data_IF_205148883171
#
_entry.id   IF_205148883171
#
_cell.length_a   1.000
_cell.length_b   1.000
_cell.length_c   1.000
_cell.angle_alpha   90.00
_cell.angle_beta   90.00
_cell.angle_gamma   90.00
#
_symmetry.space_group_name_H-M   'P 1'
#
loop_
_entity.id
_entity.type
_entity.pdbx_description
1 polymer ?
#
# COMPACT_ATOMS: atom_id res chain seq x y z
N UNK A 1 -6.74 -33.09 30.63
CA UNK A 1 -7.43 -33.08 29.72
C UNK A 1 -8.92 -32.02 29.95
N UNK A 2 -8.38 -31.24 31.19
CA UNK A 2 -9.28 -30.12 31.43
C UNK A 2 -8.79 -29.22 30.14
N UNK A 3 -8.08 -29.17 29.94
CA UNK A 3 -7.09 -28.25 29.18
C UNK A 3 -8.02 -27.59 27.74
N UNK A 4 -7.93 -28.96 26.87
CA UNK A 4 -8.73 -29.11 25.94
C UNK A 4 -10.36 -28.73 25.91
N UNK A 5 -10.86 -29.24 26.71
CA UNK A 5 -12.15 -29.23 26.82
C UNK A 5 -12.63 -27.27 27.21
N UNK A 6 -11.57 -26.27 27.98
CA UNK A 6 -11.81 -24.94 27.91
C UNK A 6 -11.45 -24.63 26.45
N UNK A 7 -10.30 -24.90 25.95
CA UNK A 7 -9.87 -24.02 24.58
C UNK A 7 -11.13 -24.37 23.44
N UNK A 8 -11.82 -25.37 23.54
CA UNK A 8 -12.73 -25.91 23.13
C UNK A 8 -14.10 -25.34 23.13
N UNK A 9 -14.60 -24.90 24.09
CA UNK A 9 -15.81 -24.12 25.00
C UNK A 9 -15.58 -22.33 24.51
N UNK A 10 -14.08 -22.06 24.56
CA UNK A 10 -13.81 -20.80 24.12
C UNK A 10 -13.48 -20.49 22.48
N UNK A 11 -12.67 -21.16 22.21
CA UNK A 11 -13.33 -21.37 20.60
C UNK A 11 -14.75 -21.46 20.00
N UNK A 12 -15.46 -22.06 20.82
CA UNK A 12 -17.15 -22.78 20.52
C UNK A 12 -17.90 -21.32 20.56
N UNK A 13 -17.51 -20.74 22.44
CA UNK A 13 -18.10 -19.39 22.19
C UNK A 13 -17.80 -18.24 21.26
N UNK A 14 -16.44 -18.14 20.41
CA UNK A 14 -15.58 -17.01 19.65
C UNK A 14 -16.52 -17.48 18.63
N UNK A 15 -17.19 -18.37 17.94
CA UNK A 15 -17.58 -18.36 16.97
C UNK A 15 -19.04 -18.45 17.28
N UNK A 16 -19.44 -19.05 18.16
CA UNK A 16 -21.10 -18.65 18.41
C UNK A 16 -21.20 -17.19 18.46
N UNK A 17 -20.56 -16.05 19.09
CA UNK A 17 -20.59 -14.81 19.25
C UNK A 17 -20.42 -13.91 17.79
N UNK A 18 -19.61 -14.74 16.76
CA UNK A 18 -19.27 -13.82 15.73
C UNK A 18 -19.94 -14.25 14.62
N UNK A 19 -21.08 -15.22 15.22
CA UNK A 19 -22.82 -14.89 13.80
C UNK A 19 -23.02 -13.70 13.67
N UNK A 20 -22.61 -12.81 13.44
CA UNK A 20 -23.49 -11.76 12.89
C UNK A 20 -24.42 -11.84 11.51
N UNK A 21 -25.17 -11.77 11.66
CA UNK A 21 -26.19 -11.63 10.22
C UNK A 21 -25.65 -11.40 8.80
N UNK A 22 -25.47 -12.44 8.00
CA UNK A 22 -24.74 -11.96 6.98
C UNK A 22 -24.92 -11.04 6.25
N UNK A 23 -24.47 -10.32 5.28
CA UNK A 23 -25.19 -9.77 4.20
C UNK A 23 -25.72 -9.51 3.49
N UNK A 24 -27.09 -9.00 3.22
CA UNK A 24 -27.67 -9.09 2.20
C UNK A 24 -27.28 -9.15 0.79
N UNK A 25 -27.88 -9.90 -0.21
CA UNK A 25 -27.44 -10.27 -1.14
C UNK A 25 -27.66 -9.41 -2.03
N UNK A 26 -27.10 -9.36 -3.38
CA UNK A 26 -26.89 -8.15 -4.28
C UNK A 26 -28.62 -8.23 -5.15
N UNK A 27 -29.33 -7.05 -4.59
CA UNK A 27 -30.63 -6.93 -5.36
C UNK A 27 -30.19 -7.38 -7.25
N UNK A 28 -31.38 -8.25 -7.59
CA UNK A 28 -31.54 -8.35 -8.87
C UNK A 28 -31.59 -7.38 -9.93
N UNK A 29 -30.89 -7.79 -10.77
CA UNK A 29 -30.69 -7.23 -12.23
C UNK A 29 -31.65 -6.36 -12.10
N UNK A 30 -31.99 -4.99 -13.13
CA UNK A 30 -33.38 -4.19 -12.91
C UNK A 30 -33.62 -4.72 -14.45
N UNK A 31 -34.80 -5.43 -14.71
CA UNK A 31 -35.52 -5.66 -15.86
C UNK A 31 -35.27 -4.37 -17.36
N UNK A 32 -35.08 -4.81 -18.29
CA UNK A 32 -34.92 -4.02 -19.24
C UNK A 32 -35.95 -2.73 -19.58
N UNK A 33 -35.34 -1.22 -19.64
CA UNK A 33 -36.81 -0.20 -19.65
C UNK A 33 -37.64 -0.37 -20.72
N UNK A 34 -39.01 -0.27 -20.38
CA UNK A 34 -40.16 -0.40 -21.41
C UNK A 34 -39.79 0.76 -22.58
N UNK A 35 -40.22 0.81 -23.42
CA UNK A 35 -40.18 1.65 -24.30
C UNK A 35 -40.36 2.84 -24.48
N UNK A 36 -39.25 4.01 -24.94
CA UNK A 36 -39.34 5.05 -24.54
C UNK A 36 -41.01 6.27 -24.92
N UNK A 37 -41.84 6.95 -24.54
CA UNK A 37 -42.76 7.32 -24.59
C UNK A 37 -42.45 7.94 -25.75
N UNK A 38 -43.26 8.61 -26.87
CA UNK A 38 -42.86 10.03 -27.57
C UNK A 38 -42.05 11.18 -26.94
N UNK A 39 -41.12 11.57 -27.42
CA UNK A 39 -40.54 13.15 -27.28
C UNK A 39 -41.01 14.26 -26.96
N UNK A 40 -41.46 14.96 -26.25
CA UNK A 40 -42.13 16.12 -25.82
C UNK A 40 -41.23 17.32 -26.79
N UNK A 41 -41.82 18.39 -27.25
CA UNK A 41 -41.40 19.17 -27.93
C UNK A 41 -39.87 20.10 -27.38
N UNK A 42 -39.87 20.16 -28.50
CA UNK A 42 -37.77 21.09 -28.27
C UNK A 42 -37.99 22.48 -28.00
N UNK A 43 -37.50 22.79 -26.41
CA UNK A 43 -38.13 24.11 -26.06
C UNK A 43 -36.78 24.86 -27.18
N UNK A 44 -36.77 26.31 -26.86
CA UNK A 44 -36.34 27.22 -27.59
C UNK A 44 -34.86 27.22 -27.19
N UNK A 45 -34.32 27.16 -28.22
CA UNK A 45 -32.42 27.41 -27.79
C UNK A 45 -31.69 28.60 -26.63
N UNK A 46 -31.01 28.39 -26.32
CA UNK A 46 -30.39 29.69 -25.70
C UNK A 46 -29.45 29.81 -26.30
N UNK A 47 -28.39 31.56 -25.90
CA UNK A 47 -27.58 31.68 -26.54
C UNK A 47 -26.58 31.15 -26.37
N UNK A 48 -25.32 30.92 -26.89
CA UNK A 48 -24.20 30.07 -27.79
C UNK A 48 -23.29 29.71 -26.33
N UNK A 49 -22.75 28.85 -25.84
CA UNK A 49 -21.60 28.45 -25.46
C UNK A 49 -20.63 28.16 -26.34
N UNK A 50 -19.40 29.05 -26.43
CA UNK A 50 -18.38 29.11 -26.71
C UNK A 50 -17.90 27.57 -26.91
N UNK A 51 -17.28 27.55 -28.32
CA UNK A 51 -16.73 26.15 -29.12
C UNK A 51 -16.16 25.47 -28.17
N UNK A 52 -16.38 24.35 -27.52
CA UNK A 52 -14.83 23.65 -27.34
C UNK A 52 -13.86 23.02 -28.65
N UNK A 53 -13.14 23.26 -28.94
CA UNK A 53 -11.80 22.98 -29.57
C UNK A 53 -11.70 21.44 -29.05
N UNK A 54 -11.30 20.59 -29.91
CA UNK A 54 -11.20 18.55 -29.50
C UNK A 54 -9.35 18.89 -29.62
N UNK A 55 -8.79 19.81 -28.89
CA UNK A 55 -7.43 19.64 -29.23
C UNK A 55 -6.50 19.53 -27.65
N UNK A 56 -7.11 18.69 -26.53
CA UNK A 56 -6.49 18.65 -25.43
C UNK A 56 -6.91 17.30 -25.11
N UNK A 57 -5.94 16.60 -24.87
CA UNK A 57 -5.91 14.93 -24.15
C UNK A 57 -5.33 15.52 -22.91
N UNK A 58 -6.39 15.39 -21.89
CA UNK A 58 -5.90 15.43 -20.32
C UNK A 58 -4.81 14.15 -20.22
N UNK A 59 -3.46 14.84 -20.53
CA UNK A 59 -2.87 13.94 -20.18
C UNK A 59 -2.43 13.57 -18.40
N UNK A 60 -3.42 13.38 -17.81
CA UNK A 60 -3.57 13.26 -16.34
C UNK A 60 -2.05 11.99 -16.56
N UNK A 61 -1.25 12.73 -16.04
CA UNK A 61 0.13 11.70 -15.11
C UNK A 61 -0.36 10.48 -14.70
N UNK A 62 -0.63 9.03 -15.26
CA UNK A 62 -0.92 8.29 -14.50
C UNK A 62 0.22 7.61 -13.72
N UNK A 63 1.48 8.36 -13.56
CA UNK A 63 2.32 8.35 -12.32
C UNK A 63 2.12 9.44 -11.60
N UNK A 64 2.56 9.07 -10.79
CA UNK A 64 2.91 9.95 -9.55
C UNK A 64 4.01 9.48 -8.22
N UNK A 65 4.77 10.51 -7.93
CA UNK A 65 5.70 10.18 -6.56
C UNK A 65 4.90 9.16 -5.21
N UNK A 66 5.98 8.19 -4.99
CA UNK A 66 5.42 7.72 -3.71
C UNK A 66 6.40 7.80 -2.93
N UNK A 67 6.08 6.70 -1.30
CA UNK A 67 7.01 6.69 -0.17
C UNK A 67 6.10 5.62 0.02
N UNK A 68 7.14 4.23 0.38
CA UNK A 68 6.81 3.85 1.26
C UNK A 68 8.05 2.79 2.01
N UNK A 69 7.39 2.80 3.57
CA UNK A 69 8.37 1.37 4.03
C UNK A 69 8.59 0.71 4.03
N UNK A 70 7.70 -0.36 3.42
CA UNK A 70 7.20 -1.69 2.96
C UNK A 70 7.98 -1.89 1.76
N UNK A 71 8.07 -1.03 0.94
CA UNK A 71 8.59 -1.27 -0.76
C UNK A 71 10.24 -0.49 -0.53
N UNK A 72 10.82 -0.24 0.55
CA UNK A 72 12.34 0.48 0.23
C UNK A 72 13.36 -0.18 -0.56
N UNK A 73 13.18 -1.06 -0.81
CA UNK A 73 13.81 -2.01 -1.94
C UNK A 73 13.92 -1.85 -3.20
N UNK A 74 12.83 -1.22 -3.94
CA UNK A 74 12.44 -0.38 -5.55
C UNK A 74 13.51 -0.05 -5.76
N UNK A 75 14.23 0.23 -6.48
CA UNK A 75 14.84 1.12 -7.80
C UNK A 75 14.28 2.45 -8.20
N UNK A 76 13.08 2.69 -8.36
CA UNK A 76 12.67 3.65 -8.87
C UNK A 76 11.33 4.45 -7.87
N UNK A 77 11.40 6.02 -7.93
CA UNK A 77 10.54 6.81 -6.80
C UNK A 77 9.13 7.13 -7.65
N UNK A 78 8.86 6.67 -8.43
CA UNK A 78 7.60 6.84 -9.53
C UNK A 78 6.51 5.95 -9.88
N UNK A 79 5.41 5.83 -9.34
CA UNK A 79 3.91 4.71 -9.38
C UNK A 79 3.11 5.04 -10.34
N UNK A 80 2.48 3.90 -10.86
CA UNK A 80 1.08 4.14 -11.34
C UNK A 80 -0.04 4.71 -10.33
N UNK A 81 -1.06 4.95 -10.60
CA UNK A 81 -1.96 5.35 -9.63
C UNK A 81 -3.11 6.05 -10.72
N UNK A 82 -4.41 5.01 -10.77
CA UNK A 82 -4.68 4.09 -9.53
C UNK A 82 -3.83 2.93 -9.99
N UNK A 83 -3.30 2.74 -8.93
CA UNK A 83 -2.55 0.71 -8.65
C UNK A 83 -3.56 -0.39 -9.71
N UNK A 84 -3.19 -1.40 -9.64
CA UNK A 84 -3.75 -2.52 -9.57
C UNK A 84 -4.73 -2.74 -8.96
N UNK A 85 -4.86 -2.78 -7.43
CA UNK A 85 -5.63 -3.11 -6.51
C UNK A 85 -6.94 -1.93 -6.10
N UNK A 86 -6.11 -1.01 -7.24
CA UNK A 86 -7.15 0.16 -7.09
C UNK A 86 -7.08 1.41 -6.09
N UNK A 87 -6.16 1.58 -5.34
CA UNK A 87 -5.99 2.93 -4.67
C UNK A 87 -5.38 3.64 -5.59
N UNK A 88 -6.01 5.69 -5.53
CA UNK A 88 -5.68 6.09 -5.40
C UNK A 88 -4.71 7.15 -5.62
N UNK A 89 -4.04 6.87 -4.00
CA UNK A 89 -2.42 7.52 -3.34
C UNK A 89 -1.91 5.91 -2.65
N UNK A 90 -0.27 6.86 -2.52
CA UNK A 90 0.61 6.13 -2.05
C UNK A 90 0.08 5.68 -0.47
N UNK A 91 -1.06 6.68 0.16
CA UNK A 91 -1.55 6.52 1.68
C UNK A 91 -2.23 5.52 1.71
N UNK A 92 -3.42 5.08 1.05
CA UNK A 92 -3.80 4.38 0.32
C UNK A 92 -3.39 2.52 0.49
N UNK A 93 -2.46 2.39 -0.32
CA UNK A 93 -1.49 1.47 -0.58
C UNK A 93 -0.70 1.11 0.90
N UNK A 94 -0.10 2.44 1.21
CA UNK A 94 0.59 1.54 2.23
C UNK A 94 -0.21 1.17 3.68
N UNK A 95 -1.88 1.94 3.98
CA UNK A 95 -2.29 0.62 4.96
C UNK A 95 -2.69 0.19 4.05
N UNK A 96 -2.95 -0.61 3.22
CA UNK A 96 -3.10 -1.76 2.87
C UNK A 96 -1.77 -2.68 3.47
N UNK A 97 -0.73 -1.95 2.96
CA UNK A 97 0.65 -3.30 2.78
C UNK A 97 0.78 -3.51 4.28
N UNK A 98 0.67 -2.41 5.29
CA UNK A 98 0.98 -2.38 6.67
C UNK A 98 -0.50 -3.48 7.02
N UNK A 99 -1.28 -3.75 6.85
CA UNK A 99 -1.97 -4.68 7.38
C UNK A 99 -1.82 -6.07 6.48
N UNK A 100 -1.07 -6.00 5.56
CA UNK A 100 -0.58 -7.53 5.15
C UNK A 100 1.20 -8.15 5.83
N UNK A 101 1.50 -6.91 6.51
CA UNK A 101 2.90 -7.66 7.10
C UNK A 101 2.94 -8.63 7.95
N UNK A 102 1.52 -9.26 9.01
CA UNK A 102 1.60 -10.80 9.20
C UNK A 102 1.42 -11.79 8.19
N UNK A 103 1.19 -11.55 7.24
CA UNK A 103 1.42 -12.59 6.21
C UNK A 103 2.63 -12.54 5.25
N UNK A 104 3.47 -11.35 5.17
CA UNK A 104 4.26 -11.85 5.01
C UNK A 104 5.73 -12.35 5.95
N UNK A 105 5.43 -12.03 7.17
CA UNK A 105 6.25 -12.21 8.70
C UNK A 105 5.89 -13.77 8.72
N UNK A 106 5.19 -14.58 7.86
CA UNK A 106 4.75 -15.90 8.14
C UNK A 106 5.60 -16.36 7.03
N UNK A 107 6.25 -15.78 6.22
CA UNK A 107 7.34 -16.59 5.12
C UNK A 107 6.86 -17.44 3.92
N UNK A 108 5.37 -17.15 4.24
CA UNK A 108 4.78 -18.51 2.62
C UNK A 108 5.15 -18.27 1.45
N UNK A 109 6.12 -16.99 1.11
CA UNK A 109 6.63 -17.35 0.05
C UNK A 109 7.90 -15.76 0.03
N UNK A 110 9.05 -16.10 -0.63
CA UNK A 110 9.97 -15.24 -0.17
C UNK A 110 10.02 -13.73 -1.45
N UNK A 111 8.80 -14.37 -1.95
CA UNK A 111 8.49 -13.27 -3.46
C UNK A 111 7.31 -12.67 -3.19
N UNK A 112 7.01 -13.03 -1.96
CA UNK A 112 5.57 -12.22 -1.76
C UNK A 112 5.48 -11.13 -1.34
N UNK A 113 6.89 -9.95 -0.86
CA UNK A 113 7.01 -8.49 -0.76
C UNK A 113 7.08 -8.05 -2.49
N UNK A 114 7.49 -8.92 -3.48
CA UNK A 114 8.06 -7.91 -4.39
C UNK A 114 7.20 -8.29 -4.93
N UNK A 115 5.96 -9.27 -5.08
CA UNK A 115 4.72 -9.14 -6.02
C UNK A 115 3.77 -8.24 -5.46
N UNK A 116 3.56 -8.33 -3.79
CA UNK A 116 2.84 -6.62 -3.12
C UNK A 116 3.19 -5.36 -3.26
N UNK A 117 4.45 -5.21 -3.78
CA UNK A 117 5.20 -4.25 -3.82
C UNK A 117 4.81 -3.65 -5.89
N UNK A 118 5.07 -4.65 -6.40
CA UNK A 118 4.27 -4.41 -7.68
C UNK A 118 3.17 -4.37 -8.13
N UNK A 119 2.27 -4.76 -7.23
CA UNK A 119 0.80 -4.42 -7.41
C UNK A 119 0.21 -2.96 -7.00
N UNK A 120 1.45 -2.84 -5.88
CA UNK A 120 0.66 -1.16 -5.10
C UNK A 120 1.17 -0.59 -5.56
N UNK A 121 2.55 -0.47 -5.89
CA UNK A 121 4.00 0.39 -6.60
C UNK A 121 4.43 0.08 -8.34
N UNK A 122 3.34 -0.16 -9.30
CA UNK A 122 3.77 -0.50 -10.22
C UNK A 122 4.23 1.10 -10.67
N UNK A 123 5.75 0.05 -11.45
CA UNK A 123 6.66 0.89 -11.92
C UNK A 123 5.79 1.87 -13.48
N UNK A 124 6.44 3.13 -13.22
CA UNK A 124 5.84 3.55 -14.62
C UNK A 124 6.76 4.12 -15.77
N UNK A 125 6.74 3.84 -16.60
CA UNK A 125 8.02 4.42 -18.10
C UNK A 125 6.70 4.61 -19.07
N UNK A 126 6.97 5.90 -19.46
CA UNK A 126 6.70 6.60 -20.39
C UNK A 126 4.95 6.64 -20.95
N UNK A 127 4.41 6.85 -19.58
CA UNK A 127 2.93 6.41 -19.48
C UNK A 127 2.44 4.78 -19.36
N UNK A 128 3.20 3.81 -19.68
CA UNK A 128 2.95 2.93 -19.20
C UNK A 128 2.97 2.58 -18.00
N UNK A 129 2.11 1.19 -17.39
CA UNK A 129 2.95 0.45 -16.35
C UNK A 129 3.08 -0.59 -15.81
N UNK A 130 4.09 -0.89 -15.48
CA UNK A 130 4.81 -2.16 -15.69
C UNK A 130 4.01 -3.44 -14.65
N UNK A 131 3.20 -4.49 -15.18
CA UNK A 131 2.91 -5.08 -14.32
C UNK A 131 3.74 -6.11 -13.60
N UNK A 132 3.06 -7.39 -12.31
CA UNK A 132 3.65 -8.85 -12.46
C UNK A 132 4.05 -9.87 -13.59
N UNK A 133 4.63 -10.60 -13.75
CA UNK A 133 3.74 -11.80 -15.01
C UNK A 133 3.16 -12.29 -13.89
N UNK A 134 2.56 -13.55 -15.08
CA UNK A 134 1.68 -14.55 -14.57
C UNK A 134 2.32 -15.62 -13.60
N UNK A 135 3.91 -15.73 -14.04
CA UNK A 135 4.28 -16.97 -13.22
C UNK A 135 4.44 -16.60 -11.67
N UNK A 136 5.06 -14.85 -11.87
CA UNK A 136 5.34 -14.90 -9.89
C UNK A 136 4.14 -14.95 -9.43
N UNK A 137 2.71 -14.09 -10.07
CA UNK A 137 1.61 -13.86 -9.47
C UNK A 137 1.15 -15.80 -8.99
N UNK A 138 1.57 -16.82 -9.49
CA UNK A 138 0.85 -18.14 -9.71
C UNK A 138 2.06 -18.77 -8.46
N UNK A 139 2.87 -18.35 -8.56
CA UNK A 139 3.96 -18.95 -7.79
C UNK A 139 3.83 -18.14 -5.84
N UNK A 140 3.14 -17.12 -6.00
CA UNK A 140 3.05 -16.90 -4.82
C UNK A 140 1.92 -16.77 -3.85
N UNK A 141 0.30 -16.72 -5.26
CA UNK A 141 -0.92 -17.43 -5.67
C UNK A 141 -0.75 -18.55 -4.25
N UNK A 142 -0.33 -20.05 -5.20
CA UNK A 142 -0.15 -20.56 -4.88
C UNK A 142 0.38 -21.15 -3.55
N UNK A 143 1.78 -20.29 -2.94
CA UNK A 143 2.64 -20.34 -1.96
C UNK A 143 1.92 -19.79 -0.55
N UNK A 144 0.70 -18.93 -1.02
CA UNK A 144 0.31 -18.20 0.07
C UNK A 144 -0.99 -17.83 0.20
N UNK A 145 -1.65 -18.53 -0.68
CA UNK A 145 -3.45 -18.78 -0.47
C UNK A 145 -3.64 -19.26 1.01
N UNK A 146 -3.12 -20.94 0.77
CA UNK A 146 -3.79 -21.11 2.10
C UNK A 146 -3.83 -20.67 3.50
N UNK A 147 -2.23 -20.04 4.01
CA UNK A 147 -2.17 -18.99 4.22
C UNK A 147 -2.66 -17.84 4.73
N UNK A 148 -3.10 -17.36 3.76
CA UNK A 148 -4.08 -16.29 3.85
C UNK A 148 -5.07 -16.37 4.13
N UNK A 149 -5.40 -17.41 3.97
CA UNK A 149 -7.10 -18.01 4.13
C UNK A 149 -7.59 -18.06 5.47
N UNK A 150 -6.49 -19.06 5.97
CA UNK A 150 -6.57 -19.20 7.49
C UNK A 150 -6.75 -17.89 8.22
N UNK A 151 -5.69 -16.92 7.85
CA UNK A 151 -5.90 -15.29 8.40
C UNK A 151 -7.08 -14.62 8.17
N UNK A 152 -8.15 -15.51 7.91
CA UNK A 152 -9.37 -14.50 6.86
C UNK A 152 -9.41 -13.92 5.83
N UNK A 153 -8.34 -13.24 5.29
CA UNK A 153 -7.88 -13.08 4.00
C UNK A 153 -8.20 -13.57 2.38
N UNK A 154 -8.86 -13.21 2.26
CA UNK A 154 -8.91 -13.76 0.61
C UNK A 154 -8.34 -12.86 -0.55
N UNK A 155 -7.74 -13.94 -1.49
CA UNK A 155 -7.35 -13.41 -2.62
C UNK A 155 -7.83 -12.26 -3.43
N UNK A 156 -7.45 -11.05 -3.70
CA UNK A 156 -8.62 -10.27 -4.20
C UNK A 156 -8.65 -10.35 -5.84
N UNK A 157 -10.23 -10.25 -6.55
CA UNK A 157 -10.23 -10.47 -8.12
C UNK A 157 -9.35 -9.25 -8.97
N UNK A 158 -9.03 -8.57 -8.25
CA UNK A 158 -8.82 -7.47 -9.12
C UNK A 158 -6.70 -8.10 -9.53
N UNK A 159 -6.37 -8.73 -9.05
CA UNK A 159 -4.79 -9.57 -8.94
C UNK A 159 -4.96 -11.17 -8.89
N UNK A 160 -5.77 -11.41 -9.73
CA UNK A 160 -6.34 -12.71 -9.92
C UNK A 160 -5.19 -12.91 -10.89
N UNK A 161 -4.11 -14.42 -10.95
CA UNK A 161 -3.33 -14.25 -11.83
C UNK A 161 -3.11 -13.97 -13.12
N UNK A 162 -4.90 -14.87 -13.77
CA UNK A 162 -4.85 -14.64 -15.47
C UNK A 162 -4.98 -13.18 -16.11
N UNK A 163 -5.02 -12.36 -15.08
CA UNK A 163 -5.08 -10.85 -15.47
C UNK A 163 -4.02 -9.96 -15.71
N UNK A 164 -2.56 -11.35 -15.71
CA UNK A 164 -0.95 -10.91 -16.04
C UNK A 164 -1.02 -11.11 -17.37
N UNK A 165 -0.35 -10.68 -17.89
CA UNK A 165 0.59 -11.17 -19.06
C UNK A 165 1.68 -12.18 -18.85
N UNK A 166 1.28 -13.44 -19.87
CA UNK A 166 2.16 -14.80 -19.78
C UNK A 166 3.91 -14.23 -20.35
N UNK A 167 4.53 -14.89 -19.54
CA UNK A 167 6.03 -14.52 -19.68
C UNK A 167 6.42 -14.77 -21.15
N UNK A 168 6.94 -13.79 -21.66
CA UNK A 168 7.26 -13.41 -23.34
C UNK A 168 6.20 -12.75 -24.07
N UNK A 169 4.81 -12.68 -23.72
CA UNK A 169 4.06 -11.83 -24.63
C UNK A 169 4.20 -9.89 -23.89
N UNK A 170 4.93 -9.65 -23.74
CA UNK A 170 4.82 -8.31 -23.40
C UNK A 170 6.09 -8.13 -21.98
N UNK A 171 5.89 -6.73 -22.02
CA UNK A 171 6.91 -6.07 -20.60
C UNK A 171 6.66 -6.52 -19.41
N UNK A 172 6.57 -7.41 -18.31
CA UNK A 172 6.50 -7.84 -17.51
C UNK A 172 7.43 -8.00 -15.92
N UNK A 173 7.42 -7.92 -14.86
CA UNK A 173 8.74 -8.29 -13.86
C UNK A 173 8.09 -9.26 -13.63
N UNK A 174 9.50 -9.83 -13.01
CA UNK A 174 9.62 -11.33 -11.65
C UNK A 174 9.43 -12.61 -13.06
N UNK A 175 9.99 -12.83 -14.35
CA UNK A 175 10.16 -13.56 -15.40
C UNK A 175 11.23 -14.53 -14.59
N UNK A 176 12.20 -14.42 -13.77
CA UNK A 176 13.04 -15.05 -13.54
C UNK A 176 12.98 -16.10 -11.89
N UNK A 177 11.45 -16.50 -11.89
CA UNK A 177 11.66 -16.89 -10.46
C UNK A 177 13.03 -18.24 -10.25
N UNK A 178 13.33 -18.13 -8.95
CA UNK A 178 14.33 -18.93 -7.76
C UNK A 178 13.51 -20.12 -8.56
N UNK A 179 14.36 -21.15 -9.09
CA UNK A 179 13.65 -22.56 -9.18
C UNK A 179 13.16 -22.55 -10.57
N UNK A 180 13.17 -21.43 -11.38
CA UNK A 180 12.70 -22.18 -13.22
C UNK A 180 14.03 -21.51 -14.23
N UNK A 181 14.87 -22.31 -13.66
CA UNK A 181 16.15 -22.52 -14.45
C UNK A 181 15.92 -23.33 -15.54
N UNK A 182 15.61 -22.58 -16.71
CA UNK A 182 16.05 -23.34 -17.88
C UNK A 182 17.39 -22.92 -18.38
N UNK A 183 18.18 -23.92 -18.66
CA UNK A 183 19.51 -23.46 -18.51
C UNK A 183 19.93 -22.69 -19.65
N UNK A 184 20.49 -21.88 -19.53
CA UNK A 184 21.18 -20.89 -20.56
C UNK A 184 22.08 -19.44 -20.25
N UNK A 185 23.39 -20.39 -19.59
CA UNK A 185 24.90 -19.46 -19.88
C UNK A 185 25.03 -18.39 -18.46
N UNK A 186 26.08 -18.79 -17.79
CA UNK A 186 26.72 -17.97 -16.56
C UNK A 186 27.38 -16.09 -17.32
N UNK A 187 26.42 -15.65 -16.37
CA UNK A 187 26.68 -14.18 -16.41
C UNK A 187 28.40 -13.72 -16.14
N UNK A 188 29.09 -13.61 -16.75
CA UNK A 188 30.79 -13.48 -16.26
C UNK A 188 30.61 -12.02 -15.45
N UNK A 189 31.36 -11.86 -14.22
CA UNK A 189 31.43 -10.80 -13.93
C UNK A 189 32.75 -11.01 -14.17
N UNK A 190 33.61 -9.51 -14.40
CA UNK A 190 34.65 -9.47 -14.27
C UNK A 190 35.43 -9.06 -12.60
N UNK A 191 35.97 -9.69 -12.01
CA UNK A 191 36.52 -9.63 -11.04
C UNK A 191 38.10 -8.71 -12.03
N UNK A 192 38.51 -7.22 -11.21
CA UNK A 192 39.73 -7.19 -11.37
C UNK A 192 40.37 -6.20 -10.24
N UNK A 193 41.18 -7.51 -9.47
CA UNK A 193 41.52 -6.70 -7.88
C UNK A 193 42.30 -5.72 -8.27
N UNK A 194 42.83 -4.89 -7.05
CA UNK A 194 43.59 -3.46 -6.83
C UNK A 194 44.99 -3.50 -7.33
N UNK A 195 45.90 -2.68 -7.34
CA UNK A 195 46.84 -2.45 -6.65
C UNK A 195 47.14 -0.80 -6.64
N UNK A 196 47.73 -0.73 -5.46
CA UNK A 196 48.13 0.04 -4.53
C UNK A 196 48.72 0.90 -5.34
N UNK A 197 48.92 1.79 -5.67
CA UNK A 197 50.49 3.15 -5.76
C UNK A 197 49.97 4.71 -5.10
N UNK A 198 50.84 5.04 -4.32
CA UNK A 198 51.01 6.37 -4.04
C UNK A 198 52.42 6.84 -3.15
N UNK A 199 53.19 7.56 -3.08
CA UNK A 199 52.74 9.04 -3.27
C UNK A 199 54.17 10.03 -4.39
N UNK A 200 53.29 11.64 -3.99
CA UNK A 200 53.88 12.86 -3.95
C UNK A 200 54.70 13.64 -5.33
N UNK A 201 54.79 15.02 -4.83
CA UNK A 201 53.80 15.91 -6.07
C UNK A 201 55.00 16.95 -6.73
N UNK A 202 54.19 17.90 -7.45
CA UNK A 202 54.09 19.31 -6.73
C UNK A 202 53.14 20.28 -6.83
N UNK A 203 53.07 20.76 -5.79
CA UNK A 203 52.95 22.65 -5.88
C UNK A 203 51.87 23.83 -6.63
N UNK A 204 50.79 24.00 -6.57
CA UNK A 204 50.45 25.85 -6.31
C UNK A 204 49.86 26.43 -7.18
N UNK A 205 48.73 26.93 -7.38
CA UNK A 205 47.91 28.06 -7.77
C UNK A 205 47.11 28.30 -6.69
N UNK A 206 46.82 29.47 -6.14
CA UNK A 206 45.92 30.07 -4.73
C UNK A 206 45.05 31.30 -6.04
N UNK A 207 43.81 30.78 -5.89
CA UNK A 207 42.42 31.78 -6.14
C UNK A 207 41.83 32.20 -4.64
N UNK A 208 42.20 33.19 -4.35
CA UNK A 208 40.92 33.79 -3.24
C UNK A 208 39.66 34.69 -3.41
N UNK A 209 38.68 34.62 -2.56
CA UNK A 209 37.79 35.40 -2.39
C UNK A 209 36.07 35.34 -2.73
N UNK A 210 35.10 35.01 -2.12
CA UNK A 210 34.94 35.96 -0.81
C UNK A 210 33.75 35.04 0.19
N UNK A 211 33.66 35.27 1.35
CA UNK A 211 33.47 35.10 2.48
C UNK A 211 31.66 35.94 2.20
N UNK A 212 30.62 34.87 2.73
CA UNK A 212 29.73 35.61 2.96
C UNK A 212 29.54 35.29 4.98
N UNK A 213 28.54 36.89 5.48
CA UNK A 213 28.50 37.52 6.22
C UNK A 213 27.83 36.65 7.58
N UNK A 214 28.24 36.68 8.89
CA UNK A 214 27.27 35.59 9.40
C UNK A 214 25.98 36.54 10.47
N UNK A 215 24.97 36.62 9.52
CA UNK A 215 24.22 37.56 9.73
C UNK A 215 22.97 38.09 9.51
N UNK A 216 22.59 37.14 8.21
CA UNK A 216 21.54 36.85 7.65
C UNK A 216 20.65 35.59 7.73
N UNK A 217 20.97 34.96 9.15
CA UNK A 217 20.80 33.63 9.09
C UNK A 217 19.02 33.65 10.14
N UNK A 218 17.73 34.07 8.80
CA UNK A 218 16.46 34.64 9.56
C UNK A 218 15.53 34.42 8.21
N UNK A 219 15.81 33.48 7.11
CA UNK A 219 14.96 33.30 5.87
C UNK A 219 15.03 31.79 5.36
N UNK A 220 16.01 30.77 6.05
CA UNK A 220 15.99 29.60 5.09
C UNK A 220 16.05 28.13 6.20
N UNK A 221 15.43 28.14 7.38
CA UNK A 221 14.62 26.74 7.62
C UNK A 221 13.13 26.89 7.56
N UNK A 222 13.07 26.52 6.63
CA UNK A 222 10.93 25.62 6.46
C UNK A 222 11.72 24.32 6.96
N UNK A 223 11.97 24.31 8.36
CA UNK A 223 11.98 22.87 8.83
C UNK A 223 10.58 21.81 8.21
N UNK A 224 10.76 21.09 8.03
CA UNK A 224 9.56 20.04 7.71
C UNK A 224 8.67 19.58 9.11
N UNK A 225 9.59 20.12 9.85
CA UNK A 225 8.59 19.75 11.91
C UNK A 225 7.93 21.15 11.74
N UNK A 226 7.95 22.42 11.31
CA UNK A 226 6.92 23.58 11.32
C UNK A 226 5.66 23.50 10.49
N UNK A 227 5.85 22.63 9.23
CA UNK A 227 5.04 22.03 8.13
C UNK A 227 3.84 20.95 8.85
N UNK A 228 4.56 20.35 9.71
CA UNK A 228 4.59 18.91 10.18
C UNK A 228 3.42 19.64 11.65
N UNK A 229 3.74 20.47 11.76
CA UNK A 229 3.42 21.29 13.52
C UNK A 229 2.03 22.18 12.62
N UNK A 230 1.69 22.52 11.15
CA UNK A 230 1.07 23.23 10.65
C UNK A 230 -0.23 22.34 10.36
N UNK A 231 0.33 21.30 9.75
CA UNK A 231 -0.77 20.01 9.82
C UNK A 231 -1.21 19.09 11.08
N UNK A 232 -0.18 19.46 12.18
CA UNK A 232 -0.94 18.50 13.50
C UNK A 232 -1.96 19.83 13.98
N UNK A 233 -1.95 21.55 13.35
CA UNK A 233 -3.27 22.13 13.43
C UNK A 233 -4.38 21.95 12.88
N UNK A 234 -4.25 20.96 11.80
CA UNK A 234 -5.58 20.36 11.11
C UNK A 234 -6.48 19.72 11.85
N UNK A 235 -5.89 18.74 12.69
CA UNK A 235 -6.19 17.10 13.33
C UNK A 235 -6.75 18.16 14.54
N UNK A 236 -5.94 19.58 15.17
CA UNK A 236 -6.96 20.12 16.59
C UNK A 236 -8.07 21.19 15.53
N UNK A 237 -8.34 21.35 14.40
CA UNK A 237 -9.47 22.01 13.59
C UNK A 237 -10.28 20.46 13.69
N UNK A 238 -10.43 19.80 12.96
CA UNK A 238 -11.58 18.65 12.90
C UNK A 238 -11.94 18.07 14.88
N UNK A 239 -10.84 18.76 15.46
CA UNK A 239 -11.08 18.50 17.29
C UNK A 239 -11.98 19.26 17.47
N UNK A 240 -12.06 20.82 17.30
CA UNK A 240 -12.91 21.51 17.06
C UNK A 240 -14.08 21.67 16.25
N UNK A 241 -14.17 20.78 15.92
CA UNK A 241 -15.27 20.35 14.59
C UNK A 241 -16.24 19.24 15.50
N UNK A 242 -15.88 18.37 16.30
CA UNK A 242 -16.56 17.47 16.79
C UNK A 242 -17.57 18.18 18.30
N UNK A 243 -18.41 18.04 18.28
CA UNK A 243 -19.80 18.32 18.73
C UNK A 243 -18.92 17.43 20.87
N UNK A 244 -19.41 18.24 22.22
CA UNK A 244 -19.16 18.11 23.14
C UNK A 244 -19.50 16.70 23.77
N UNK A 245 -20.53 16.04 22.64
CA UNK A 245 -20.73 14.55 22.91
C UNK A 245 -20.23 13.81 22.21
N UNK A 246 -19.54 14.28 21.00
CA UNK A 246 -18.90 13.23 20.45
C UNK A 246 -17.52 12.72 21.00
N UNK A 247 -16.92 14.00 22.01
CA UNK A 247 -15.46 14.17 22.28
C UNK A 247 -15.71 13.30 23.57
N UNK A 248 -16.57 13.09 24.04
CA UNK A 248 -17.00 12.16 25.44
C UNK A 248 -17.49 11.24 25.29
N UNK A 249 -17.91 10.61 23.95
CA UNK A 249 -18.00 9.27 23.34
C UNK A 249 -16.68 8.96 23.42
N UNK A 250 -15.81 9.62 22.79
CA UNK A 250 -14.87 8.90 22.25
C UNK A 250 -13.76 8.50 23.24
N UNK A 251 -13.83 9.73 24.09
CA UNK A 251 -12.75 9.81 25.97
C UNK A 251 -13.58 8.50 26.67
N UNK A 252 -14.63 8.17 26.71
CA UNK A 252 -15.59 7.00 26.79
C UNK A 252 -15.27 5.67 26.70
N UNK A 253 -15.00 5.56 25.18
CA UNK A 253 -14.85 4.42 24.71
C UNK A 253 -13.21 3.95 24.58
N UNK A 254 -12.76 5.21 24.50
CA UNK A 254 -10.88 5.07 24.89
C UNK A 254 -10.81 4.41 26.36
N UNK A 255 -11.66 5.23 27.62
CA UNK A 255 -11.78 5.07 28.70
C UNK A 255 -12.09 2.92 28.93
N UNK A 256 -13.50 2.53 28.12
CA UNK A 256 -13.62 1.39 27.95
C UNK A 256 -12.61 0.41 27.76
N UNK A 257 -12.23 0.51 26.07
CA UNK A 257 -11.38 -0.20 25.74
C UNK A 257 -9.97 0.04 26.49
N UNK A 258 -9.61 1.11 27.46
CA UNK A 258 -8.20 0.74 28.41
C UNK A 258 -8.63 -0.21 29.41
N UNK A 259 -9.67 -0.57 29.82
CA UNK A 259 -10.39 -1.18 31.11
C UNK A 259 -10.01 -2.91 30.17
N UNK A 260 -10.74 -2.91 29.13
CA UNK A 260 -10.85 -4.25 28.58
C UNK A 260 -8.87 -4.76 28.39
N UNK A 261 -7.85 -3.94 27.72
CA UNK A 261 -6.80 -4.16 27.80
C UNK A 261 -5.97 -4.36 28.80
N UNK A 262 -6.37 -3.59 29.91
CA UNK A 262 -5.87 -4.15 31.33
C UNK A 262 -6.66 -5.00 32.13
N UNK A 263 -7.74 -5.81 31.88
CA UNK A 263 -8.22 -6.97 32.05
C UNK A 263 -7.50 -8.23 31.08
N UNK A 264 -7.27 -8.07 29.97
CA UNK A 264 -7.04 -9.01 29.18
C UNK A 264 -5.18 -9.13 29.64
N UNK A 265 -4.42 -8.37 30.27
CA UNK A 265 -3.21 -8.36 30.86
C UNK A 265 -3.17 -8.51 31.97
N UNK A 266 -4.12 -8.60 32.88
CA UNK A 266 -4.62 -9.30 34.37
C UNK A 266 -4.74 -10.69 33.83
N UNK A 267 -5.43 -11.28 32.98
CA UNK A 267 -5.47 -12.63 32.50
C UNK A 267 -4.40 -13.28 32.07
N UNK A 268 -3.46 -12.11 31.24
CA UNK A 268 -2.50 -13.14 30.73
C UNK A 268 -1.44 -13.63 32.01
N UNK A 269 -1.32 -12.73 33.02
CA UNK A 269 -0.31 -12.47 33.67
C UNK A 269 -1.08 -13.72 34.97
N UNK A 270 -2.00 -14.11 34.97
CA UNK A 270 -2.64 -15.10 35.74
C UNK A 270 -2.25 -16.52 34.61
N UNK A 271 -2.39 -16.22 33.70
CA UNK A 271 -2.29 -17.22 32.92
C UNK A 271 -0.99 -17.56 33.13
N UNK A 272 -0.05 -16.99 32.96
CA UNK A 272 1.50 -17.27 33.24
C UNK A 272 1.62 -17.44 34.32
N UNK A 273 1.26 -16.81 35.31
CA UNK A 273 1.54 -17.70 36.91
C UNK A 273 1.51 -18.95 37.04
N UNK A 274 0.22 -19.54 36.22
CA UNK A 274 -0.39 -20.53 36.17
C UNK A 274 0.33 -22.27 35.03
N UNK A 275 1.25 -21.55 34.21
CA UNK A 275 2.24 -22.35 34.05
C UNK A 275 3.36 -22.15 34.30
N UNK A 276 4.23 -21.27 35.13
CA UNK A 276 5.50 -21.39 35.77
C UNK A 276 5.29 -22.74 37.13
N UNK A 277 4.17 -22.80 37.34
CA UNK A 277 4.06 -24.27 38.92
C UNK A 277 4.04 -25.56 37.90
#
# INVERSE_FOLDING_TARGET
MAFSNIVKLFVFLVMVVSAQEGPSGPGGSRGPGGPGGPGGPRGPGGPGGAERRPGGRPSVSMCAPFSSKFCESLSYETAGFPNLVGHKTSGQANATLASLLPLVQSGCSPLLQDFLCGVHFPECHESQIIVPCRSLCSEVNKSCLDTMTKMGFRWPQRIRCSVFPVDGDGDCFGKDLPGKTTDKKPVVTPEISGNKVNPTPPSSQVDQRKGVDLGTVAGMLANPIVEWLKSSTDLNKRRSELTVEEVKVVKLTKQKLQLEIEELKRMLELLMSFFHE
#
